data_IF_698010457525
#
_entry.id   IF_698010457525
#
_cell.length_a   1.000
_cell.length_b   1.000
_cell.length_c   1.000
_cell.angle_alpha   90.00
_cell.angle_beta   90.00
_cell.angle_gamma   90.00
#
_symmetry.space_group_name_H-M   'P 1'
#
loop_
_entity.id
_entity.type
_entity.pdbx_description
1 polymer ?
#
# COMPACT_ATOMS: atom_id res chain seq x y z
N UNK A 1 0.09 12.72 12.54
CA UNK A 1 0.22 12.78 14.06
C UNK A 1 -0.44 11.72 14.96
N UNK A 2 -1.95 11.85 14.69
CA UNK A 2 -3.21 10.95 14.90
C UNK A 2 -2.64 9.32 14.62
N UNK A 3 -2.50 9.39 13.23
CA UNK A 3 -2.48 8.20 12.48
C UNK A 3 -0.96 7.28 12.56
N UNK A 4 -0.05 8.00 12.64
CA UNK A 4 1.25 7.22 12.77
C UNK A 4 1.41 6.88 14.23
N UNK A 5 0.67 7.45 15.41
CA UNK A 5 0.45 6.98 16.77
C UNK A 5 -0.29 5.25 16.93
N UNK A 6 -1.52 5.34 16.08
CA UNK A 6 -2.18 3.91 16.36
C UNK A 6 -1.32 2.67 15.49
N UNK A 7 -0.75 3.57 14.48
CA UNK A 7 0.17 2.37 13.78
C UNK A 7 1.32 1.64 14.78
N UNK A 8 2.13 3.27 15.46
CA UNK A 8 3.14 2.48 16.51
C UNK A 8 2.92 1.77 17.81
N UNK A 9 0.92 1.66 17.87
CA UNK A 9 0.78 0.68 19.03
C UNK A 9 0.95 -0.65 18.39
N UNK A 10 0.46 -0.84 16.88
CA UNK A 10 0.37 -2.27 16.79
C UNK A 10 1.95 -2.60 15.93
N UNK A 11 2.47 -1.77 15.86
CA UNK A 11 3.85 -2.57 14.74
C UNK A 11 4.96 -2.14 16.01
N UNK A 12 4.89 -0.98 16.96
CA UNK A 12 5.76 -1.15 18.15
C UNK A 12 7.38 -0.30 17.10
N UNK A 13 8.59 -0.50 18.06
CA UNK A 13 9.71 0.50 17.28
C UNK A 13 9.86 -0.97 16.30
N UNK A 14 9.77 -0.52 15.31
CA UNK A 14 10.56 -1.31 14.06
C UNK A 14 11.78 -0.72 13.24
N UNK A 15 12.69 -1.59 13.98
CA UNK A 15 14.03 -1.15 13.21
C UNK A 15 14.16 -1.21 11.51
N UNK A 16 14.88 -0.44 11.31
CA UNK A 16 15.22 0.05 9.67
C UNK A 16 14.93 -1.27 9.25
N UNK A 17 15.56 -2.43 9.40
CA UNK A 17 16.00 -3.58 8.29
C UNK A 17 14.39 -4.37 8.52
N UNK A 18 13.70 -3.89 9.20
CA UNK A 18 12.41 -4.88 9.86
C UNK A 18 11.51 -3.80 8.83
N UNK A 19 11.63 -2.95 9.06
CA UNK A 19 11.27 -1.80 7.96
C UNK A 19 11.21 -2.29 6.30
N UNK A 20 12.34 -2.17 6.11
CA UNK A 20 12.65 -3.00 4.68
C UNK A 20 11.61 -4.03 4.23
N UNK A 21 12.37 -5.19 5.07
CA UNK A 21 11.61 -6.46 5.03
C UNK A 21 10.09 -6.59 5.21
N UNK A 22 8.96 -5.57 6.26
CA UNK A 22 8.18 -5.32 5.82
C UNK A 22 7.47 -4.87 4.28
N UNK A 23 7.97 -3.92 4.11
CA UNK A 23 7.58 -3.07 2.82
C UNK A 23 7.92 -4.10 1.15
N UNK A 24 9.10 -4.51 1.65
CA UNK A 24 9.49 -5.70 0.69
C UNK A 24 7.85 -7.15 0.56
N UNK A 25 8.07 -7.58 1.82
CA UNK A 25 7.50 -8.78 1.46
C UNK A 25 5.85 -8.27 1.28
N UNK A 26 5.42 -7.25 1.80
CA UNK A 26 3.96 -6.66 1.38
C UNK A 26 3.97 -6.44 0.20
N UNK A 27 5.00 -5.64 -0.76
CA UNK A 27 5.00 -5.40 -2.03
C UNK A 27 5.00 -6.37 -3.01
N UNK A 28 5.33 -7.41 -2.27
CA UNK A 28 5.57 -8.63 -3.29
C UNK A 28 4.45 -9.70 -3.25
N UNK A 29 3.62 -9.86 -2.16
CA UNK A 29 3.08 -10.36 -2.43
C UNK A 29 1.46 -9.55 -2.46
N UNK A 30 1.64 -8.48 -2.03
CA UNK A 30 0.49 -7.95 -2.89
C UNK A 30 0.67 -7.74 -4.21
N UNK A 31 1.44 -7.51 -5.28
CA UNK A 31 1.83 -7.26 -6.38
C UNK A 31 1.23 -8.47 -7.32
N UNK A 32 1.93 -9.69 -6.83
CA UNK A 32 1.39 -10.61 -6.98
C UNK A 32 0.30 -11.46 -7.09
N UNK A 33 -0.55 -11.13 -6.19
CA UNK A 33 -1.97 -11.15 -6.32
C UNK A 33 -2.84 -10.48 -6.83
N UNK A 34 -2.26 -8.73 -6.99
CA UNK A 34 -3.50 -7.85 -7.85
C UNK A 34 -3.13 -7.93 -8.94
N UNK A 35 -1.99 -7.81 -9.05
CA UNK A 35 -1.54 -7.56 -10.77
C UNK A 35 -1.05 -8.89 -11.50
N UNK A 36 -0.49 -10.14 -10.62
CA UNK A 36 0.01 -10.88 -11.46
C UNK A 36 -1.35 -12.05 -11.39
N UNK A 37 -2.25 -11.89 -10.32
CA UNK A 37 -3.51 -13.55 -10.67
C UNK A 37 -4.87 -12.44 -11.31
N UNK A 38 -4.92 -11.25 -9.99
CA UNK A 38 -6.69 -11.00 -10.19
C UNK A 38 -6.53 -9.89 -11.45
N UNK A 39 -6.03 -8.89 -11.95
CA UNK A 39 -5.81 -8.22 -12.84
C UNK A 39 -5.77 -8.61 -14.35
N UNK A 40 -5.26 -9.92 -14.28
CA UNK A 40 -5.02 -11.10 -15.30
C UNK A 40 -6.62 -11.48 -15.66
N UNK A 41 -7.23 -12.32 -14.35
CA UNK A 41 -8.72 -12.65 -14.67
C UNK A 41 -9.56 -11.54 -14.67
N UNK A 42 -9.48 -10.40 -13.86
CA UNK A 42 -10.71 -9.41 -13.96
C UNK A 42 -10.50 -8.13 -14.57
N UNK A 43 -9.37 -7.78 -14.83
CA UNK A 43 -9.08 -6.95 -15.68
C UNK A 43 -8.10 -5.77 -14.88
N UNK A 44 -8.18 -4.30 -15.37
CA UNK A 44 -7.22 -3.03 -14.63
C UNK A 44 -8.39 -2.54 -13.59
N UNK A 45 -9.85 -2.38 -14.09
CA UNK A 45 -10.68 -1.49 -13.70
C UNK A 45 -11.00 -2.50 -12.09
N UNK A 46 -11.59 -3.48 -12.26
CA UNK A 46 -12.09 -3.98 -11.13
C UNK A 46 -11.00 -4.54 -10.05
N UNK A 47 -9.58 -4.70 -10.63
CA UNK A 47 -8.68 -5.24 -9.45
C UNK A 47 -8.27 -3.59 -8.96
N UNK A 48 -8.16 -2.52 -9.47
CA UNK A 48 -7.83 -1.25 -8.91
C UNK A 48 -8.88 -0.49 -8.20
N UNK A 49 -10.20 -1.17 -7.88
CA UNK A 49 -11.26 -0.44 -7.25
C UNK A 49 -11.03 -1.71 -6.40
N UNK A 50 -11.29 -2.90 -6.73
CA UNK A 50 -10.83 -4.29 -5.13
C UNK A 50 -9.82 -4.05 -4.14
N UNK A 51 -8.61 -3.08 -4.90
CA UNK A 51 -7.44 -2.92 -4.30
C UNK A 51 -7.46 -2.14 -3.26
N UNK A 52 -7.88 -0.90 -3.82
CA UNK A 52 -8.79 0.32 -3.17
C UNK A 52 -9.49 0.44 -2.15
N UNK A 53 -10.44 -0.71 -1.96
CA UNK A 53 -11.30 -0.79 -0.79
C UNK A 53 -11.02 -1.70 0.16
N UNK A 54 -10.04 -2.94 -0.28
CA UNK A 54 -9.20 -3.46 0.81
C UNK A 54 -7.88 -2.62 1.47
N UNK A 55 -7.46 -1.60 1.11
CA UNK A 55 -6.86 -0.25 1.24
C UNK A 55 -7.86 0.66 1.94
N UNK A 56 -8.96 -0.22 2.54
CA UNK A 56 -9.53 1.05 4.05
C UNK A 56 -9.16 1.08 5.09
N UNK A 57 -8.06 1.88 5.41
CA UNK A 57 -7.93 1.93 6.92
C UNK A 57 -8.70 1.88 8.56
N UNK A 58 -7.92 0.45 8.95
CA UNK A 58 -8.94 0.40 10.16
C UNK A 58 -8.78 1.67 11.22
N UNK A 59 -8.74 2.63 11.02
CA UNK A 59 -8.84 3.73 11.52
C UNK A 59 -9.54 3.92 12.61
N UNK A 60 -9.98 4.05 14.26
CA UNK A 60 -10.54 4.23 15.18
C UNK A 60 -11.33 5.87 15.30
N UNK A 61 -10.55 6.37 13.89
CA UNK A 61 -11.24 7.97 13.64
C UNK A 61 -12.69 8.09 13.43
N UNK A 62 -12.92 9.12 13.86
CA UNK A 62 -14.70 9.23 14.05
C UNK A 62 -14.78 10.33 12.74
N UNK A 63 -14.03 10.58 11.63
CA UNK A 63 -13.75 11.57 10.66
C UNK A 63 -13.83 10.39 9.43
N UNK A 64 -15.08 10.44 8.64
CA UNK A 64 -14.99 9.90 7.77
C UNK A 64 -14.35 10.02 6.66
N UNK A 65 -14.15 11.35 6.09
CA UNK A 65 -13.28 12.18 5.02
C UNK A 65 -11.91 11.81 5.31
N UNK A 66 -11.18 11.32 6.36
CA UNK A 66 -9.79 10.57 6.32
C UNK A 66 -10.10 9.39 6.14
N UNK A 67 -10.56 9.01 6.00
CA UNK A 67 -10.57 7.47 5.51
C UNK A 67 -11.11 7.25 3.88
N UNK A 68 -11.72 8.03 3.57
CA UNK A 68 -11.93 8.54 2.13
C UNK A 68 -10.87 8.51 1.06
N UNK A 69 -10.02 9.96 1.80
CA UNK A 69 -8.91 10.14 0.96
C UNK A 69 -7.96 8.94 1.12
N UNK A 70 -7.97 8.20 1.59
CA UNK A 70 -6.18 6.98 1.58
C UNK A 70 -7.44 6.04 0.65
N UNK A 71 -8.63 5.87 0.80
CA UNK A 71 -9.42 4.72 -0.11
C UNK A 71 -9.10 5.56 -1.76
N UNK A 72 -9.33 6.38 -2.00
CA UNK A 72 -9.59 6.90 -3.44
C UNK A 72 -7.51 6.94 -3.80
N UNK A 73 -6.60 7.43 -2.74
CA UNK A 73 -5.18 7.29 -3.11
C UNK A 73 -4.68 5.95 -3.47
N UNK A 74 -5.58 4.82 -3.04
CA UNK A 74 -5.39 3.09 -3.14
C UNK A 74 -5.79 3.24 -4.45
N UNK A 75 -7.05 3.54 -4.78
CA UNK A 75 -7.75 3.03 -6.01
C UNK A 75 -6.61 4.12 -7.51
N UNK A 76 -6.45 4.96 -6.81
CA UNK A 76 -5.69 5.36 -7.94
C UNK A 76 -4.43 4.75 -8.22
N UNK A 77 -3.78 4.64 -6.86
CA UNK A 77 -2.48 3.39 -7.06
C UNK A 77 -2.53 2.47 -7.84
N UNK A 78 -3.62 1.69 -7.17
CA UNK A 78 -4.36 0.70 -8.10
C UNK A 78 -4.07 0.95 -9.56
N UNK A 79 -4.69 1.91 -10.23
CA UNK A 79 -4.89 2.26 -11.46
C UNK A 79 -3.31 2.32 -11.91
N UNK A 80 -2.20 3.50 -11.23
CA UNK A 80 -0.87 3.62 -11.67
C UNK A 80 -0.30 2.27 -11.88
N UNK A 81 -0.34 1.72 -10.81
CA UNK A 81 0.44 0.16 -10.85
C UNK A 81 -0.32 -0.92 -11.92
N UNK A 82 -1.49 -1.07 -12.18
CA UNK A 82 -1.79 -2.21 -12.89
C UNK A 82 -1.47 -1.89 -14.68
N UNK A 83 -1.58 -0.19 -15.03
CA UNK A 83 -1.40 0.33 -16.29
C UNK A 83 -0.02 0.51 -16.47
N UNK A 84 0.73 0.36 -15.11
CA UNK A 84 2.60 0.02 -15.08
C UNK A 84 3.09 -1.47 -15.77
N UNK A 85 1.78 -2.27 -15.44
CA UNK A 85 1.87 -3.83 -15.52
C UNK A 85 1.75 -3.98 -17.22
N UNK A 86 0.60 -3.66 -17.73
CA UNK A 86 0.07 -4.04 -18.85
C UNK A 86 1.05 -3.21 -19.73
N UNK A 87 1.86 -1.96 -19.32
CA UNK A 87 2.28 -1.59 -20.53
C UNK A 87 4.00 -1.87 -20.84
N UNK A 88 4.22 -2.26 -19.45
CA UNK A 88 5.73 -3.38 -19.35
C UNK A 88 5.74 -4.63 -19.25
N UNK A 89 4.39 -5.23 -19.23
CA UNK A 89 4.43 -6.69 -19.21
C UNK A 89 5.08 -7.27 -17.99
N UNK A 90 5.66 -6.69 -17.31
CA UNK A 90 6.22 -6.82 -15.89
C UNK A 90 6.20 -6.17 -14.65
N UNK A 91 5.74 -7.15 -13.61
CA UNK A 91 6.16 -6.91 -12.25
C UNK A 91 7.07 -5.81 -11.30
N UNK A 92 8.27 -5.78 -12.10
CA UNK A 92 9.60 -5.27 -11.67
C UNK A 92 8.77 -3.71 -11.44
N UNK A 93 8.30 -3.18 -12.09
CA UNK A 93 7.61 -1.43 -12.09
C UNK A 93 6.80 -1.74 -10.70
N UNK A 94 5.89 -2.30 -10.91
CA UNK A 94 4.95 -2.09 -9.75
C UNK A 94 5.28 -2.50 -8.14
N UNK A 95 5.90 -3.81 -7.90
CA UNK A 95 6.41 -3.89 -6.87
C UNK A 95 7.95 -3.03 -6.28
N UNK A 96 8.93 -2.42 -7.13
CA UNK A 96 9.54 -1.33 -6.64
C UNK A 96 8.94 -0.19 -6.57
N UNK A 97 7.91 -0.05 -6.92
CA UNK A 97 7.47 1.45 -6.76
C UNK A 97 6.57 1.30 -4.96
N UNK A 98 6.10 0.07 -5.13
CA UNK A 98 4.82 -0.02 -4.32
C UNK A 98 5.67 -0.19 -3.09
N UNK A 99 7.04 -1.29 -2.83
CA UNK A 99 8.00 -1.16 -2.33
C UNK A 99 8.69 0.31 -1.58
N UNK A 100 8.62 1.17 -2.36
CA UNK A 100 9.05 2.10 -1.78
C UNK A 100 8.12 3.27 -1.20
N UNK A 101 7.11 2.88 -1.55
CA UNK A 101 5.86 3.97 -0.77
C UNK A 101 5.84 3.23 0.59
N UNK A 102 5.53 2.22 0.59
CA UNK A 102 5.68 1.54 1.76
C UNK A 102 6.23 1.46 2.59
N UNK A 103 7.98 1.83 2.42
CA UNK A 103 9.20 1.40 3.26
C UNK A 103 9.49 3.44 3.30
N UNK A 104 8.79 4.06 3.13
CA UNK A 104 9.22 5.61 3.27
C UNK A 104 8.22 5.61 4.00
N UNK A 105 6.47 5.80 3.92
CA UNK A 105 5.14 5.71 4.75
C UNK A 105 5.89 5.16 6.02
N UNK A 106 5.98 3.95 5.71
CA UNK A 106 6.56 3.15 7.89
C UNK A 106 7.85 3.44 8.18
N UNK A 107 8.83 4.16 7.42
CA UNK A 107 9.82 4.92 8.13
C UNK A 107 9.39 6.00 8.72
N UNK A 108 8.67 7.19 7.93
CA UNK A 108 8.16 8.31 8.51
C UNK A 108 6.83 8.06 10.03
N UNK A 109 6.18 6.63 9.83
CA UNK A 109 5.56 6.28 10.87
C UNK A 109 6.39 5.88 12.18
N UNK A 110 7.23 5.25 11.98
CA UNK A 110 8.37 4.25 12.58
C UNK A 110 9.09 5.52 13.72
N UNK A 111 9.57 6.54 12.90
CA UNK A 111 10.51 6.84 13.28
C UNK A 111 10.07 8.51 14.38
N UNK A 112 10.94 7.83 15.50
CA UNK A 112 10.60 8.69 16.69
C UNK A 112 10.65 10.55 15.84
N UNK A 113 10.17 11.36 15.98
CA UNK A 113 10.09 12.81 16.47
C UNK A 113 11.15 12.45 17.89
N UNK A 114 12.67 12.99 17.60
CA UNK A 114 13.38 13.76 18.87
C UNK A 114 12.59 14.73 19.27
#
# INVERSE_FOLDING_TARGET
KKLERNFQKILGHLTLYQTFLLGLFSALGEELFFRGAMQYSLGLVATSIIFGFLHVMPSQEKHWYQRFSWTIFAIIMGFAFGYMMEVRGSLVGPISAHFWINFINLSFICRKKK
#
